data_IF_814622235418
#
_entry.id   IF_814622235418
#
_cell.length_a   1.000
_cell.length_b   1.000
_cell.length_c   1.000
_cell.angle_alpha   90.00
_cell.angle_beta   90.00
_cell.angle_gamma   90.00
#
_symmetry.space_group_name_H-M   'P 1'
#
loop_
_entity.id
_entity.type
_entity.pdbx_description
1 polymer ?
#
# COMPACT_ATOMS: atom_id res chain seq x y z
N UNK A 1 -21.53 -38.15 13.52
CA UNK A 1 -20.28 -37.75 13.08
C UNK A 1 -20.68 -37.29 11.75
N UNK A 2 -21.21 -36.02 11.57
CA UNK A 2 -21.17 -35.37 10.27
C UNK A 2 -21.63 -34.16 9.85
N UNK A 3 -21.85 -33.29 10.39
CA UNK A 3 -22.12 -31.56 10.53
C UNK A 3 -20.75 -31.54 10.53
N UNK A 4 -19.48 -31.38 11.30
CA UNK A 4 -18.80 -30.60 11.85
C UNK A 4 -17.14 -31.56 10.92
N UNK A 5 -17.60 -32.00 9.81
CA UNK A 5 -16.71 -32.33 9.16
C UNK A 5 -16.74 -32.08 8.35
N UNK A 6 -18.16 -31.57 7.78
CA UNK A 6 -18.40 -31.30 6.50
C UNK A 6 -18.30 -29.33 6.82
N UNK A 7 -18.29 -28.98 7.19
CA UNK A 7 -17.96 -27.93 7.75
C UNK A 7 -16.64 -27.37 8.17
N UNK A 8 -15.91 -28.21 8.51
CA UNK A 8 -14.52 -28.26 8.31
C UNK A 8 -13.80 -28.01 7.24
N UNK A 9 -14.02 -29.05 5.92
CA UNK A 9 -14.11 -28.88 4.46
C UNK A 9 -14.34 -27.78 4.02
N UNK A 10 -15.36 -27.98 4.29
CA UNK A 10 -15.76 -26.32 3.32
C UNK A 10 -15.19 -25.22 4.04
N UNK A 11 -14.58 -24.92 4.78
CA UNK A 11 -13.83 -23.99 5.76
C UNK A 11 -12.46 -23.98 4.84
N UNK A 12 -11.69 -25.43 4.79
CA UNK A 12 -10.58 -25.34 4.25
C UNK A 12 -10.24 -25.24 3.17
N UNK A 13 -11.76 -25.42 2.68
CA UNK A 13 -11.28 -24.81 0.74
C UNK A 13 -11.86 -23.66 0.70
N UNK A 14 -12.47 -22.76 1.78
CA UNK A 14 -12.51 -21.12 1.57
C UNK A 14 -11.93 -20.45 2.59
N UNK A 15 -10.94 -20.69 3.04
CA UNK A 15 -10.04 -20.14 3.99
C UNK A 15 -9.22 -18.58 3.61
N UNK A 16 -8.83 -18.91 2.25
CA UNK A 16 -8.31 -18.01 1.58
C UNK A 16 -9.37 -16.76 0.60
N UNK A 17 -10.82 -17.18 1.08
CA UNK A 17 -11.86 -15.98 0.59
C UNK A 17 -12.42 -15.13 2.02
N UNK A 18 -11.90 -15.88 3.33
CA UNK A 18 -11.89 -14.82 4.45
C UNK A 18 -10.74 -13.61 4.47
N UNK A 19 -10.90 -12.85 4.83
CA UNK A 19 -9.81 -11.69 5.06
C UNK A 19 -9.64 -11.14 6.26
N UNK A 20 -8.87 -11.45 6.82
CA UNK A 20 -8.80 -10.84 8.22
C UNK A 20 -8.38 -9.22 8.34
N UNK A 21 -9.35 -8.65 8.60
CA UNK A 21 -8.28 -7.06 8.86
C UNK A 21 -7.63 -6.38 9.69
N UNK A 22 -6.39 -5.56 8.69
CA UNK A 22 -5.45 -5.12 9.85
C UNK A 22 -5.96 -3.56 9.84
N UNK A 23 -6.09 -2.76 11.22
CA UNK A 23 -6.01 -1.54 10.91
C UNK A 23 -4.87 -0.66 10.81
N UNK A 24 -4.23 -0.50 9.35
CA UNK A 24 -3.31 0.62 9.53
C UNK A 24 -3.07 1.26 10.94
N UNK A 25 -3.80 2.13 10.98
CA UNK A 25 -4.04 3.20 11.94
C UNK A 25 -3.92 2.57 13.28
N UNK A 26 -3.95 1.32 13.51
CA UNK A 26 -3.54 1.07 15.02
C UNK A 26 -4.70 0.94 15.90
N UNK A 27 -6.23 1.65 15.45
CA UNK A 27 -7.48 1.33 16.44
C UNK A 27 -7.76 0.05 16.99
N UNK A 28 -7.19 -0.67 17.73
CA UNK A 28 -7.30 -1.62 18.60
C UNK A 28 -7.24 -2.78 17.27
N UNK A 29 -6.50 -2.81 16.74
CA UNK A 29 -5.78 -3.73 15.55
C UNK A 29 -4.59 -4.40 16.49
N UNK A 30 -4.53 -5.82 16.29
CA UNK A 30 -3.29 -6.81 16.76
C UNK A 30 -2.18 -6.14 16.27
N UNK A 31 -1.03 -6.01 17.04
CA UNK A 31 0.23 -5.40 16.71
C UNK A 31 0.56 -4.06 16.80
N UNK A 32 -0.73 -3.69 16.56
CA UNK A 32 -0.78 -1.79 16.64
C UNK A 32 -0.60 -1.10 15.06
N UNK A 33 -0.53 -1.79 14.51
CA UNK A 33 -0.51 -0.79 12.79
C UNK A 33 0.28 -0.17 12.56
N UNK A 34 0.44 0.60 11.25
CA UNK A 34 1.35 1.79 10.72
C UNK A 34 2.64 0.42 10.69
N UNK A 35 4.00 0.91 11.16
CA UNK A 35 5.48 -0.12 10.47
C UNK A 35 5.02 -1.45 11.50
N UNK A 36 4.18 -1.53 12.41
CA UNK A 36 4.20 -2.85 13.03
C UNK A 36 2.54 -3.37 12.32
N UNK A 37 2.20 -3.34 10.97
CA UNK A 37 2.01 -4.39 10.58
C UNK A 37 2.03 -5.67 10.36
N UNK A 38 3.36 -6.13 10.15
CA UNK A 38 3.86 -6.95 9.91
C UNK A 38 3.69 -8.10 10.91
N UNK A 39 3.39 -7.57 12.21
CA UNK A 39 2.96 -8.68 13.70
C UNK A 39 1.78 -9.06 13.48
N UNK A 40 0.98 -8.54 12.48
CA UNK A 40 0.13 -9.01 12.26
C UNK A 40 -0.22 -10.14 11.69
N UNK A 41 0.57 -9.80 10.13
CA UNK A 41 0.26 -10.60 9.07
C UNK A 41 0.72 -11.52 9.32
N UNK A 42 2.14 -12.36 10.44
CA UNK A 42 2.83 -13.16 11.08
C UNK A 42 1.44 -14.00 11.39
N UNK A 43 0.57 -13.66 12.14
CA UNK A 43 -0.05 -14.62 12.67
C UNK A 43 -1.91 -15.11 11.72
N UNK A 44 -1.45 -13.78 10.86
CA UNK A 44 -2.64 -14.17 9.49
C UNK A 44 -1.90 -15.30 8.80
N UNK A 45 -0.67 -15.52 8.81
CA UNK A 45 -0.16 -16.58 8.14
C UNK A 45 0.12 -17.84 8.64
N UNK A 46 0.00 -17.72 10.02
CA UNK A 46 0.11 -18.86 10.49
C UNK A 46 -1.06 -19.43 10.70
N UNK A 47 -2.24 -18.73 11.24
CA UNK A 47 -3.95 -19.23 10.76
C UNK A 47 -3.89 -19.77 8.98
N UNK A 48 -3.09 -19.10 8.31
CA UNK A 48 -3.32 -19.32 6.85
C UNK A 48 -4.83 -19.08 6.34
N UNK A 49 -5.12 -17.53 6.58
CA UNK A 49 -6.17 -16.71 6.05
C UNK A 49 -5.81 -15.56 5.08
N UNK A 50 -6.56 -15.26 4.17
CA UNK A 50 -5.97 -14.15 3.79
C UNK A 50 -5.92 -12.87 4.83
N UNK A 51 -5.42 -11.99 4.00
CA UNK A 51 -5.24 -10.41 5.11
C UNK A 51 -5.65 -9.29 4.34
N UNK A 52 -6.34 -8.41 5.07
CA UNK A 52 -6.88 -7.03 4.13
C UNK A 52 -5.92 -6.04 4.99
N UNK A 53 -5.59 -5.14 4.44
CA UNK A 53 -5.11 -3.98 4.62
C UNK A 53 -6.44 -2.54 4.90
N UNK A 54 -6.92 -2.46 5.83
CA UNK A 54 -7.25 -1.38 6.09
C UNK A 54 -7.01 -0.24 6.26
N UNK A 55 -6.90 1.08 5.23
CA UNK A 55 -6.40 2.33 5.44
C UNK A 55 -5.48 2.52 5.29
N UNK A 56 -4.39 2.10 4.33
CA UNK A 56 -3.04 1.99 3.87
C UNK A 56 -2.47 3.31 3.63
N UNK A 57 -3.58 4.08 3.37
CA UNK A 57 -3.13 5.80 3.43
C UNK A 57 -2.37 6.91 4.83
N UNK A 58 -2.38 5.76 5.39
CA UNK A 58 -1.69 6.19 6.92
C UNK A 58 -0.04 6.44 6.70
N UNK A 59 0.33 5.70 5.67
CA UNK A 59 1.98 6.39 4.98
C UNK A 59 1.63 8.11 4.75
N UNK A 60 1.14 7.92 4.39
CA UNK A 60 0.81 9.61 3.58
C UNK A 60 0.36 10.40 4.89
N UNK A 61 -0.81 9.94 5.51
CA UNK A 61 -1.58 11.00 6.86
C UNK A 61 -0.22 11.20 7.61
N UNK A 62 0.45 10.35 7.96
CA UNK A 62 1.42 10.61 9.04
C UNK A 62 2.87 11.26 8.79
N UNK A 63 2.81 10.98 7.41
CA UNK A 63 4.16 12.19 7.11
C UNK A 63 3.23 13.47 6.85
N UNK A 64 2.08 14.11 6.63
CA UNK A 64 1.69 14.84 6.50
C UNK A 64 1.46 15.75 8.01
N UNK A 65 1.12 14.46 8.76
CA UNK A 65 1.11 15.10 10.71
C UNK A 65 2.35 15.61 11.03
N UNK A 66 3.49 14.78 10.74
CA UNK A 66 4.75 14.99 11.15
C UNK A 66 5.77 16.50 10.38
N UNK A 67 4.47 17.00 9.55
CA UNK A 67 5.52 18.72 8.94
C UNK A 67 5.51 18.15 7.96
N UNK A 68 5.12 17.29 6.91
CA UNK A 68 5.26 17.08 5.85
C UNK A 68 3.82 18.07 4.90
N UNK A 69 4.20 19.01 3.65
CA UNK A 69 3.33 19.84 3.08
C UNK A 69 3.07 19.27 1.78
N UNK A 70 2.20 19.16 0.75
CA UNK A 70 1.85 19.20 -0.69
C UNK A 70 1.46 20.80 -1.21
N UNK A 71 1.01 21.27 -0.66
CA UNK A 71 -0.10 22.53 -0.72
C UNK A 71 0.65 23.60 -0.45
N UNK A 72 2.10 23.64 -0.31
CA UNK A 72 2.96 24.85 -0.13
C UNK A 72 3.35 25.57 -1.58
N UNK A 73 3.96 26.81 -1.09
CA UNK A 73 3.99 27.20 -2.35
C UNK A 73 5.57 27.51 -2.25
N UNK A 74 6.22 27.12 -1.50
CA UNK A 74 7.79 26.77 -1.45
C UNK A 74 8.20 25.72 -2.20
N UNK A 75 8.98 25.27 -3.31
CA UNK A 75 9.62 23.92 -4.00
C UNK A 75 9.81 23.33 -3.11
N UNK A 76 10.67 23.78 -2.28
CA UNK A 76 11.96 22.47 -1.04
C UNK A 76 11.13 22.09 -0.28
N UNK A 77 10.00 23.18 -0.14
CA UNK A 77 8.95 22.15 1.11
C UNK A 77 8.35 21.09 0.20
N UNK A 78 8.08 20.99 -0.93
CA UNK A 78 7.63 19.91 -1.74
C UNK A 78 8.68 18.79 -1.76
N UNK A 79 10.10 19.24 -2.18
CA UNK A 79 11.04 18.30 -2.62
C UNK A 79 11.20 17.16 -1.22
N UNK A 80 11.01 17.73 0.05
CA UNK A 80 11.63 17.25 1.16
C UNK A 80 9.99 16.26 1.66
N UNK A 81 9.45 16.86 1.14
CA UNK A 81 8.27 15.95 1.69
C UNK A 81 7.88 14.81 0.70
N UNK A 82 8.02 15.24 -0.29
CA UNK A 82 8.27 14.31 -1.57
C UNK A 82 9.07 13.30 -1.03
N UNK A 83 10.45 13.35 -1.18
CA UNK A 83 11.15 12.55 -0.23
C UNK A 83 11.44 11.85 1.04
N UNK A 84 10.76 11.95 1.91
CA UNK A 84 10.50 11.87 3.23
C UNK A 84 9.25 10.32 3.13
N UNK A 85 8.13 11.39 2.03
CA UNK A 85 6.90 10.27 1.55
C UNK A 85 7.31 8.64 1.52
N UNK A 86 8.36 9.22 0.20
CA UNK A 86 8.40 8.00 -0.85
C UNK A 86 9.74 7.07 0.40
N UNK A 87 10.25 7.42 0.83
CA UNK A 87 11.03 6.94 1.87
C UNK A 87 10.35 6.25 2.77
N UNK A 88 9.22 6.62 3.73
CA UNK A 88 8.57 5.70 4.45
C UNK A 88 7.65 5.34 3.83
N UNK A 89 6.75 5.16 2.63
CA UNK A 89 6.24 4.31 2.10
C UNK A 89 6.93 3.04 1.41
N UNK A 90 7.94 3.30 1.11
CA UNK A 90 8.85 1.81 0.87
C UNK A 90 9.67 1.32 1.76
N UNK A 91 9.82 1.48 3.04
CA UNK A 91 10.14 1.25 4.16
C UNK A 91 8.36 0.47 4.72
N UNK A 92 7.92 1.01 4.26
CA UNK A 92 6.38 0.33 5.03
C UNK A 92 6.49 -0.96 4.36
N UNK A 93 6.03 -0.74 2.94
CA UNK A 93 5.72 -1.84 1.87
C UNK A 93 7.02 -2.98 1.49
N UNK A 94 8.12 -2.39 1.85
CA UNK A 94 9.22 -3.57 1.60
C UNK A 94 9.07 -4.20 3.23
N UNK A 95 8.56 -3.82 4.31
CA UNK A 95 8.41 -4.59 5.49
C UNK A 95 7.19 -5.58 5.06
N UNK A 96 6.42 -5.70 4.58
CA UNK A 96 5.39 -6.07 4.36
C UNK A 96 4.81 -6.75 3.23
N UNK A 97 5.57 -6.79 2.02
CA UNK A 97 5.65 -7.30 0.64
C UNK A 97 5.87 -8.88 0.79
N UNK A 98 6.69 -9.03 1.23
CA UNK A 98 6.90 -10.98 1.33
C UNK A 98 5.75 -11.75 2.00
N UNK A 99 4.30 -11.15 2.49
CA UNK A 99 3.59 -11.48 2.81
C UNK A 99 2.37 -11.47 1.72
N UNK A 100 2.34 -10.72 0.82
CA UNK A 100 1.52 -10.82 -0.56
C UNK A 100 2.47 -11.60 -1.91
N UNK A 101 1.66 -12.22 -2.46
CA UNK A 101 2.14 -12.47 -3.69
C UNK A 101 2.49 -11.40 -4.78
N UNK A 102 3.65 -10.96 -5.03
CA UNK A 102 3.33 -10.30 -5.87
C UNK A 102 3.52 -10.50 -7.52
N UNK A 103 2.43 -9.33 -8.11
CA UNK A 103 1.95 -9.67 -9.34
C UNK A 103 2.61 -9.06 -10.19
N UNK A 104 2.35 -9.12 -11.65
CA UNK A 104 2.87 -8.32 -12.63
C UNK A 104 1.86 -7.98 -13.41
N UNK A 105 1.51 -6.79 -14.06
CA UNK A 105 0.51 -6.79 -15.25
C UNK A 105 0.17 -7.74 -16.02
N UNK A 106 -0.76 -8.25 -15.99
CA UNK A 106 -0.97 -9.02 -17.17
C UNK A 106 -1.04 -8.78 -18.48
N UNK A 107 0.27 -9.18 -19.13
CA UNK A 107 -0.13 -8.47 -21.08
C UNK A 107 -0.21 -9.29 -21.81
N UNK A 108 -0.93 -9.32 -22.30
CA UNK A 108 -1.93 -10.09 -23.30
C UNK A 108 -1.33 -9.98 -24.92
N UNK A 109 -0.52 -8.90 -24.87
CA UNK A 109 -0.10 -8.71 -26.83
C UNK A 109 1.80 -8.57 -26.44
N UNK A 110 2.45 -7.98 -27.50
CA UNK A 110 3.83 -8.19 -27.71
C UNK A 110 4.36 -6.92 -26.65
N UNK A 111 4.03 -5.73 -26.88
CA UNK A 111 4.79 -4.83 -26.37
C UNK A 111 3.94 -4.43 -24.52
N UNK A 112 4.74 -4.32 -23.90
CA UNK A 112 4.74 -3.39 -22.96
C UNK A 112 5.31 -2.07 -23.06
N UNK A 113 4.56 -1.04 -22.30
CA UNK A 113 5.24 0.24 -22.48
C UNK A 113 5.06 0.81 -20.66
N UNK A 114 5.79 1.66 -20.34
CA UNK A 114 5.87 2.94 -19.01
C UNK A 114 6.68 3.65 -19.33
N UNK A 115 5.59 4.66 -18.76
CA UNK A 115 7.27 6.31 -18.73
C UNK A 115 7.34 6.55 -16.97
N UNK A 116 6.79 5.10 -16.36
CA UNK A 116 7.26 5.20 -14.75
C UNK A 116 6.45 6.24 -14.02
N UNK A 117 5.69 6.77 -15.03
CA UNK A 117 4.75 8.18 -14.34
C UNK A 117 3.82 7.51 -12.80
N UNK A 118 3.97 7.97 -11.84
CA UNK A 118 3.63 7.63 -10.41
C UNK A 118 1.91 8.72 -10.53
N UNK A 119 1.77 8.78 -11.63
CA UNK A 119 0.26 9.71 -11.67
C UNK A 119 0.42 11.54 -11.02
N UNK A 120 1.38 11.81 -10.47
CA UNK A 120 1.52 12.78 -9.57
C UNK A 120 3.07 13.18 -10.00
N UNK A 121 3.38 14.87 -9.74
CA UNK A 121 4.98 15.44 -10.36
C UNK A 121 4.91 16.93 -10.62
N UNK A 122 5.95 17.58 -10.27
CA UNK A 122 5.81 19.04 -10.19
C UNK A 122 5.64 19.68 -11.68
N UNK A 123 6.07 19.25 -12.25
CA UNK A 123 5.09 19.28 -13.82
C UNK A 123 4.85 17.79 -14.82
N UNK A 124 4.86 18.31 -15.87
CA UNK A 124 4.37 17.20 -16.93
C UNK A 124 5.41 17.29 -18.10
N UNK A 125 6.21 16.08 -18.78
CA UNK A 125 6.62 16.45 -19.60
C UNK A 125 6.25 15.48 -20.87
N UNK A 126 6.56 15.71 -22.12
CA UNK A 126 6.46 15.15 -22.94
C UNK A 126 7.51 15.33 -23.89
N UNK A 127 8.15 13.98 -24.41
CA UNK A 127 9.23 13.91 -25.07
C UNK A 127 10.71 14.34 -24.68
N UNK A 128 10.22 14.61 -22.90
CA UNK A 128 11.43 15.16 -22.44
C UNK A 128 11.48 16.80 -22.51
N UNK A 129 10.49 17.56 -23.52
CA UNK A 129 10.49 18.94 -23.06
C UNK A 129 9.38 18.43 -21.60
N UNK A 130 9.67 20.17 -20.74
CA UNK A 130 8.51 20.27 -19.61
C UNK A 130 7.41 20.75 -20.34
N UNK A 131 6.22 20.79 -20.14
CA UNK A 131 4.77 21.43 -20.19
C UNK A 131 3.86 22.07 -19.15
N UNK A 132 4.18 23.38 -18.73
CA UNK A 132 3.57 23.75 -18.31
C UNK A 132 2.10 23.67 -18.53
N UNK A 133 1.21 23.26 -17.90
CA UNK A 133 -0.18 23.24 -17.70
C UNK A 133 -0.50 24.26 -16.18
N UNK A 134 -1.62 25.08 -16.50
CA UNK A 134 -1.59 26.24 -15.17
C UNK A 134 -2.14 25.61 -14.30
N UNK A 135 -2.52 24.70 -13.66
CA UNK A 135 -3.06 24.23 -12.71
C UNK A 135 -2.24 23.85 -11.28
N UNK A 136 -2.18 24.46 -10.67
CA UNK A 136 -2.02 24.46 -8.71
C UNK A 136 -3.73 23.57 -8.79
N UNK A 137 -2.73 22.10 -7.55
CA UNK A 137 -3.55 21.83 -6.90
C UNK A 137 -3.60 22.45 -5.76
#
# INVERSE_FOLDING_TARGET
RTRGAAAAAAGARRRWDVYFGIDVFGRNTYGGGGMQCDKALEKIAEAGVSAALFAPGWVMQNQMENGGSFTGNDPKEWDRTEEEFVKLSTEFWDKIKSFFEQRGPWISGSAFCTFFSQGVGKHFSIAGEAHEHDTFW
#
